data_IF_145358697373
#
_entry.id   IF_145358697373
#
_cell.length_a   1.000
_cell.length_b   1.000
_cell.length_c   1.000
_cell.angle_alpha   90.00
_cell.angle_beta   90.00
_cell.angle_gamma   90.00
#
_symmetry.space_group_name_H-M   'P 1'
#
loop_
_entity.id
_entity.type
_entity.pdbx_description
1 polymer ?
#
# COMPACT_ATOMS: atom_id res chain seq x y z
N UNK A 1 -3.98 5.58 -16.85
CA UNK A 1 -3.90 4.51 -16.28
C UNK A 1 -2.87 3.98 -16.96
N UNK A 2 -1.23 3.52 -15.54
CA UNK A 2 -0.66 2.75 -16.29
C UNK A 2 -0.57 1.18 -16.74
N UNK A 3 0.78 0.91 -17.60
CA UNK A 3 0.87 -0.35 -18.32
C UNK A 3 2.10 -1.33 -17.25
N UNK A 4 2.05 -1.83 -16.65
CA UNK A 4 3.56 -2.85 -16.78
C UNK A 4 3.28 -4.31 -17.07
N UNK A 5 4.85 -5.12 -17.37
CA UNK A 5 4.99 -6.01 -17.81
C UNK A 5 6.42 -6.81 -16.56
N UNK A 6 5.78 -7.58 -15.66
CA UNK A 6 6.77 -8.65 -15.16
C UNK A 6 8.11 -9.17 -15.67
N UNK A 7 8.89 -9.35 -15.33
CA UNK A 7 10.36 -9.59 -16.42
C UNK A 7 11.17 -10.29 -15.09
N UNK A 8 12.12 -11.29 -15.45
CA UNK A 8 13.26 -12.31 -14.86
C UNK A 8 13.91 -12.12 -15.39
N UNK A 9 15.19 -10.64 -15.51
CA UNK A 9 16.46 -10.86 -16.26
C UNK A 9 17.37 -10.57 -15.37
N UNK A 10 18.47 -11.56 -16.06
CA UNK A 10 20.08 -11.37 -15.17
C UNK A 10 20.57 -10.27 -15.61
N UNK A 11 21.99 -10.04 -15.39
CA UNK A 11 22.10 -8.63 -15.90
C UNK A 11 22.59 -8.46 -17.42
N UNK A 12 22.96 -10.03 -17.71
CA UNK A 12 22.94 -9.87 -19.42
C UNK A 12 21.94 -9.96 -20.15
N UNK A 13 20.57 -10.32 -19.83
CA UNK A 13 19.28 -10.03 -20.66
C UNK A 13 18.89 -8.10 -19.81
N UNK A 14 19.17 -7.75 -18.81
CA UNK A 14 19.15 -6.47 -18.52
C UNK A 14 19.83 -5.36 -19.23
N UNK A 15 20.90 -6.02 -19.79
CA UNK A 15 22.31 -5.25 -20.72
C UNK A 15 21.33 -5.49 -22.58
N UNK A 16 21.03 -7.14 -22.89
CA UNK A 16 20.35 -6.91 -24.17
C UNK A 16 19.00 -6.17 -24.43
N UNK A 17 18.20 -5.86 -23.30
CA UNK A 17 17.03 -5.49 -23.17
C UNK A 17 17.19 -3.61 -23.50
N UNK A 18 18.54 -3.28 -22.85
CA UNK A 18 19.22 -1.68 -22.72
C UNK A 18 19.48 -1.40 -24.16
N UNK A 19 20.45 -2.50 -24.68
CA UNK A 19 20.73 -2.46 -26.59
C UNK A 19 20.02 -2.41 -27.07
N UNK A 20 18.90 -3.26 -27.09
CA UNK A 20 17.77 -2.99 -28.11
C UNK A 20 17.26 -1.85 -28.03
N UNK A 21 16.72 -1.14 -26.51
CA UNK A 21 15.96 -0.28 -26.29
C UNK A 21 16.07 0.79 -27.22
N UNK A 22 17.84 1.24 -27.17
CA UNK A 22 18.33 2.23 -28.17
C UNK A 22 18.32 2.12 -29.32
N UNK A 23 17.72 0.52 -30.33
CA UNK A 23 17.96 0.59 -31.49
C UNK A 23 16.36 0.85 -31.89
N UNK A 24 15.74 1.32 -30.65
CA UNK A 24 14.41 1.91 -31.15
C UNK A 24 14.35 3.30 -31.37
N UNK A 25 14.82 4.17 -31.50
CA UNK A 25 15.29 5.64 -31.86
C UNK A 25 16.31 6.21 -31.26
N UNK A 26 16.12 7.03 -30.92
CA UNK A 26 16.88 8.62 -30.20
C UNK A 26 16.84 8.16 -28.42
N UNK A 27 16.99 7.34 -28.01
CA UNK A 27 16.85 6.79 -26.53
C UNK A 27 17.89 6.39 -25.77
N UNK A 28 17.86 6.85 -24.66
CA UNK A 28 18.43 7.14 -23.27
C UNK A 28 17.83 6.70 -22.50
N UNK A 29 18.85 6.14 -21.42
CA UNK A 29 18.87 5.35 -20.46
C UNK A 29 19.21 6.83 -18.85
N UNK A 30 18.35 6.62 -18.56
CA UNK A 30 18.54 7.65 -16.96
C UNK A 30 18.61 7.01 -16.17
N UNK A 31 19.34 7.67 -14.99
CA UNK A 31 19.40 6.90 -13.49
C UNK A 31 18.02 7.41 -12.61
N UNK A 32 17.87 6.78 -12.19
CA UNK A 32 15.83 7.42 -10.80
C UNK A 32 16.28 8.61 -10.10
N UNK A 33 18.05 8.44 -9.85
CA UNK A 33 18.18 9.82 -8.96
C UNK A 33 19.82 10.84 -9.68
N UNK A 34 20.00 11.60 -9.39
CA UNK A 34 21.32 12.57 -9.90
C UNK A 34 21.41 13.97 -9.25
N UNK A 35 22.58 13.86 -8.64
CA UNK A 35 23.50 15.45 -8.17
C UNK A 35 22.45 16.26 -8.94
N UNK A 36 22.53 16.25 -9.92
CA UNK A 36 21.96 17.80 -10.93
C UNK A 36 20.87 17.67 -11.52
N UNK A 37 19.93 18.54 -12.05
CA UNK A 37 18.94 18.40 -13.08
C UNK A 37 19.53 17.32 -14.68
N UNK A 38 20.68 17.49 -14.95
CA UNK A 38 21.43 16.97 -16.04
C UNK A 38 21.51 15.79 -16.20
N UNK A 39 20.73 15.20 -16.01
CA UNK A 39 20.47 13.46 -15.81
C UNK A 39 21.84 13.04 -16.75
N UNK A 40 22.94 12.06 -16.33
CA UNK A 40 23.89 11.40 -17.10
C UNK A 40 23.24 10.40 -17.45
N UNK A 41 23.46 10.03 -19.05
CA UNK A 41 22.68 8.88 -19.76
C UNK A 41 23.67 7.54 -19.53
N UNK A 42 22.95 6.36 -18.55
CA UNK A 42 24.07 5.33 -18.49
C UNK A 42 23.80 4.25 -20.06
N UNK A 43 24.93 3.56 -19.87
CA UNK A 43 25.69 3.03 -21.43
C UNK A 43 24.99 1.22 -21.20
N UNK A 44 25.65 1.09 -19.74
CA UNK A 44 26.05 -0.80 -18.73
C UNK A 44 24.98 -0.95 -17.88
N UNK A 45 24.49 -1.91 -17.78
CA UNK A 45 23.43 -2.70 -16.48
C UNK A 45 24.89 -3.14 -15.72
N UNK A 46 24.76 -2.89 -14.47
CA UNK A 46 24.92 -3.21 -13.19
C UNK A 46 24.66 -3.33 -12.14
N UNK A 47 24.88 -3.89 -11.17
CA UNK A 47 24.23 -4.02 -9.91
C UNK A 47 23.81 -2.80 -9.15
N UNK A 48 24.66 -2.24 -9.07
CA UNK A 48 24.23 -0.75 -8.68
C UNK A 48 22.92 0.53 -9.15
N UNK A 49 22.87 0.38 -11.02
CA UNK A 49 22.14 0.75 -11.57
C UNK A 49 20.73 -0.24 -11.38
N UNK A 50 20.22 -0.71 -11.50
CA UNK A 50 19.39 -2.04 -11.82
C UNK A 50 17.68 -1.55 -11.79
N UNK A 51 17.45 0.09 -11.52
CA UNK A 51 16.75 1.05 -11.05
C UNK A 51 16.83 1.88 -12.43
N UNK A 52 16.49 2.34 -13.67
CA UNK A 52 16.69 3.30 -14.47
C UNK A 52 15.43 3.72 -15.25
N UNK A 53 15.12 4.73 -16.16
CA UNK A 53 14.45 5.31 -17.10
C UNK A 53 14.47 5.53 -18.20
N UNK A 54 14.08 4.48 -19.17
CA UNK A 54 14.21 5.02 -20.66
C UNK A 54 13.38 6.12 -21.08
N UNK A 55 13.93 7.17 -22.14
CA UNK A 55 13.53 8.17 -22.38
C UNK A 55 13.97 8.20 -23.97
N UNK A 56 12.68 8.14 -25.05
CA UNK A 56 13.08 8.34 -26.57
C UNK A 56 12.80 9.87 -26.86
N UNK A 57 14.05 10.53 -26.85
CA UNK A 57 13.85 12.10 -27.75
C UNK A 57 13.41 11.75 -28.79
N UNK A 58 13.07 11.39 -29.54
CA UNK A 58 12.40 11.18 -31.07
C UNK A 58 10.88 10.99 -30.97
N UNK A 59 10.44 10.75 -29.75
CA UNK A 59 8.95 10.28 -29.25
C UNK A 59 8.08 10.98 -28.34
N UNK A 60 9.15 11.65 -27.56
CA UNK A 60 9.05 12.55 -26.48
C UNK A 60 9.79 13.64 -26.20
N UNK A 61 9.61 14.91 -26.11
CA UNK A 61 10.76 15.99 -25.05
C UNK A 61 10.04 16.12 -24.00
N UNK A 62 9.00 15.17 -23.47
CA UNK A 62 8.52 15.70 -21.89
C UNK A 62 9.13 15.40 -21.02
N UNK A 63 10.58 15.65 -20.58
CA UNK A 63 11.45 14.93 -19.69
C UNK A 63 11.16 16.45 -18.15
N UNK A 64 10.59 15.78 -17.64
CA UNK A 64 10.18 16.51 -15.68
C UNK A 64 11.05 16.13 -14.72
N UNK A 65 11.91 16.97 -14.66
CA UNK A 65 12.87 16.93 -12.73
C UNK A 65 12.37 17.44 -12.08
N UNK A 66 12.81 16.81 -10.50
CA UNK A 66 12.07 17.92 -8.95
C UNK A 66 13.53 17.38 -8.05
N UNK A 67 13.87 18.48 -7.70
CA UNK A 67 14.16 18.83 -6.32
C UNK A 67 14.10 18.14 -5.36
N UNK A 68 14.78 16.94 -4.93
CA UNK A 68 14.20 16.66 -3.25
C UNK A 68 15.19 17.10 -2.23
N UNK A 69 14.56 18.18 -1.62
CA UNK A 69 15.81 19.22 -1.29
C UNK A 69 15.72 18.70 0.23
N UNK A 70 15.41 17.57 1.17
CA UNK A 70 15.37 16.61 2.10
C UNK A 70 16.61 15.45 1.92
N UNK A 71 17.01 15.63 0.68
CA UNK A 71 18.02 14.23 -0.02
C UNK A 71 19.33 14.96 -0.26
N UNK A 72 19.28 15.81 -1.00
CA UNK A 72 20.43 16.86 -2.13
C UNK A 72 20.08 16.15 -3.61
N UNK A 73 18.93 15.89 -4.10
CA UNK A 73 19.40 15.25 -5.11
C UNK A 73 18.26 15.33 -6.22
N UNK A 74 18.38 15.46 -7.67
CA UNK A 74 16.74 15.66 -8.33
C UNK A 74 16.40 13.89 -8.52
N UNK A 75 15.14 13.59 -9.29
CA UNK A 75 14.94 12.59 -9.33
C UNK A 75 13.80 13.09 -10.91
N UNK A 76 13.36 11.92 -11.30
CA UNK A 76 12.35 12.16 -12.73
C UNK A 76 10.99 12.14 -12.06
N UNK A 77 10.07 12.78 -12.71
CA UNK A 77 8.72 13.01 -12.32
C UNK A 77 8.19 11.98 -12.93
N UNK A 78 7.82 10.77 -13.53
CA UNK A 78 7.71 9.90 -14.47
C UNK A 78 6.13 10.06 -14.57
N UNK A 79 5.38 10.47 -13.61
CA UNK A 79 4.02 11.02 -13.54
C UNK A 79 4.11 11.72 -14.97
N UNK A 80 4.62 13.00 -14.55
CA UNK A 80 4.84 14.17 -15.70
C UNK A 80 5.34 13.38 -16.99
N UNK A 81 6.36 13.09 -16.82
CA UNK A 81 7.25 12.57 -17.95
C UNK A 81 7.06 11.63 -18.89
N UNK A 82 7.11 11.31 -20.02
CA UNK A 82 6.78 9.79 -21.07
C UNK A 82 8.20 9.71 -21.13
N UNK A 83 8.28 8.57 -20.17
CA UNK A 83 9.46 7.80 -19.68
C UNK A 83 8.77 6.41 -19.26
N UNK A 84 9.65 5.26 -19.78
CA UNK A 84 9.93 4.08 -19.36
C UNK A 84 10.31 3.42 -18.10
N UNK A 85 9.90 3.21 -16.88
CA UNK A 85 10.64 2.41 -15.77
C UNK A 85 11.04 1.13 -16.36
N UNK A 86 12.27 1.04 -15.67
CA UNK A 86 12.94 -0.12 -16.04
C UNK A 86 13.25 -0.63 -13.94
N UNK A 87 12.54 -1.87 -13.54
CA UNK A 87 13.43 -2.33 -12.26
C UNK A 87 13.51 -3.75 -12.51
N UNK A 88 15.13 -3.90 -12.74
CA UNK A 88 16.08 -4.85 -12.70
C UNK A 88 15.32 -6.23 -11.87
N UNK A 89 15.38 -7.49 -12.39
CA UNK A 89 14.88 -8.56 -11.25
C UNK A 89 16.38 -8.70 -10.32
N UNK A 90 15.73 -9.00 -8.84
CA UNK A 90 17.18 -9.24 -8.11
C UNK A 90 17.36 -10.20 -7.95
N UNK A 91 18.46 -10.90 -7.66
CA UNK A 91 18.94 -12.55 -7.23
C UNK A 91 19.23 -12.00 -6.25
N UNK A 92 19.06 -13.43 -5.20
CA UNK A 92 19.29 -13.89 -3.40
C UNK A 92 18.56 -15.24 -3.72
N UNK A 93 19.66 -15.79 -2.65
CA UNK A 93 19.50 -17.12 -1.92
C UNK A 93 18.90 -18.43 -2.57
N UNK A 94 19.68 -17.94 -4.05
CA UNK A 94 19.25 -19.15 -5.71
C UNK A 94 17.66 -18.61 -6.22
N UNK A 95 17.27 -17.65 -5.86
CA UNK A 95 16.05 -17.54 -6.34
C UNK A 95 16.42 -16.03 -7.11
N UNK A 96 15.90 -15.44 -8.20
CA UNK A 96 15.64 -14.36 -9.01
C UNK A 96 14.18 -13.67 -8.35
N UNK A 97 13.89 -12.92 -8.16
CA UNK A 97 12.72 -12.09 -7.96
C UNK A 97 11.98 -11.28 -9.01
N UNK A 98 11.20 -10.72 -9.13
CA UNK A 98 10.45 -10.56 -10.21
C UNK A 98 11.00 -8.62 -10.34
N UNK A 99 11.10 -8.31 -11.71
CA UNK A 99 11.39 -6.88 -12.23
C UNK A 99 10.09 -6.53 -12.36
N UNK A 100 10.41 -5.50 -13.71
CA UNK A 100 9.23 -4.89 -14.63
C UNK A 100 9.62 -3.89 -15.41
N UNK A 101 9.21 -3.59 -16.51
CA UNK A 101 8.64 -2.48 -16.80
C UNK A 101 7.51 -1.94 -16.58
N UNK A 102 7.44 -0.35 -16.50
CA UNK A 102 5.86 0.37 -16.29
C UNK A 102 6.63 1.46 -16.88
N UNK A 103 4.74 2.53 -17.19
CA UNK A 103 4.92 3.33 -18.06
C UNK A 103 3.70 4.18 -17.39
N UNK A 104 2.96 5.45 -16.84
CA UNK A 104 2.14 5.86 -17.10
C UNK A 104 1.56 6.68 -18.10
N UNK A 105 -0.04 6.08 -19.37
CA UNK A 105 0.27 6.94 -20.42
C UNK A 105 -0.90 8.24 -20.13
N UNK A 106 -1.37 8.78 -19.00
CA UNK A 106 -1.96 9.81 -18.30
C UNK A 106 -0.81 10.59 -17.65
N UNK A 107 -1.28 11.70 -17.21
CA UNK A 107 -0.95 13.03 -16.93
C UNK A 107 -1.94 13.59 -16.06
N UNK A 108 -1.74 14.28 -14.82
CA UNK A 108 -2.15 15.32 -14.33
C UNK A 108 -1.75 16.61 -14.77
N UNK A 109 -2.79 17.50 -15.50
CA UNK A 109 -2.55 18.63 -16.02
C UNK A 109 -3.15 19.67 -14.52
N UNK A 110 -2.06 20.40 -13.99
CA UNK A 110 -2.35 20.97 -12.70
C UNK A 110 -3.07 22.34 -12.71
N UNK A 111 -3.06 23.25 -13.71
CA UNK A 111 -3.76 24.48 -13.80
C UNK A 111 -5.00 23.86 -14.45
N UNK A 112 -5.73 22.98 -14.99
CA UNK A 112 -7.16 22.51 -14.92
C UNK A 112 -7.38 21.30 -13.89
N UNK A 113 -6.96 20.54 -13.66
CA UNK A 113 -7.24 19.67 -13.06
C UNK A 113 -7.66 18.33 -13.36
N UNK A 114 -7.35 18.30 -14.45
CA UNK A 114 -7.63 17.13 -15.41
C UNK A 114 -6.57 15.95 -15.42
N UNK A 115 -7.17 14.75 -15.87
CA UNK A 115 -5.82 13.89 -16.66
C UNK A 115 -6.02 14.02 -17.84
N UNK A 116 -4.81 14.11 -17.93
CA UNK A 116 -4.54 14.26 -19.87
C UNK A 116 -3.82 13.09 -20.53
N UNK A 117 -4.43 12.87 -21.60
CA UNK A 117 -3.40 11.33 -22.21
C UNK A 117 -1.86 12.07 -22.61
N UNK A 118 -1.19 11.11 -22.03
CA UNK A 118 0.65 11.39 -23.09
C UNK A 118 0.36 11.19 -24.40
N UNK A 119 1.56 11.28 -25.14
CA UNK A 119 1.54 11.71 -26.57
C UNK A 119 1.20 9.90 -27.14
N UNK A 120 0.72 9.99 -27.91
CA UNK A 120 0.08 8.50 -28.76
C UNK A 120 1.26 7.77 -29.40
N UNK A 121 2.45 8.30 -29.39
CA UNK A 121 3.50 7.89 -30.23
C UNK A 121 4.23 7.01 -29.04
N UNK A 122 4.20 7.98 -27.38
CA UNK A 122 4.88 7.37 -26.62
C UNK A 122 3.83 5.75 -26.04
N UNK A 123 2.29 5.97 -26.07
CA UNK A 123 2.04 4.54 -26.40
C UNK A 123 2.10 3.82 -27.23
N UNK A 124 2.37 3.35 -28.48
CA UNK A 124 3.33 2.45 -29.02
C UNK A 124 4.74 2.49 -29.27
N UNK A 125 5.65 3.54 -28.67
CA UNK A 125 6.62 3.32 -28.22
C UNK A 125 7.23 1.99 -27.05
N UNK A 126 6.15 2.16 -26.33
CA UNK A 126 5.91 1.16 -25.14
C UNK A 126 5.69 -0.10 -25.24
N UNK A 127 4.56 -0.41 -26.75
CA UNK A 127 4.22 -1.71 -27.06
C UNK A 127 5.04 -2.16 -27.83
N UNK A 128 6.13 -1.32 -28.54
CA UNK A 128 7.14 -1.90 -29.23
C UNK A 128 8.13 -2.83 -28.37
N UNK A 129 8.68 -2.30 -27.16
CA UNK A 129 9.38 -1.96 -26.24
C UNK A 129 9.15 -3.36 -25.27
N UNK A 130 7.46 -3.67 -25.09
CA UNK A 130 6.69 -4.36 -24.61
C UNK A 130 6.53 -6.05 -25.58
N UNK A 131 6.74 -5.45 -27.01
CA UNK A 131 6.42 -6.81 -27.70
C UNK A 131 7.75 -7.55 -27.98
N UNK A 132 8.91 -6.54 -27.71
CA UNK A 132 10.28 -7.52 -28.33
C UNK A 132 10.34 -8.47 -26.94
N UNK A 133 10.21 -7.78 -25.75
CA UNK A 133 10.23 -8.40 -24.05
C UNK A 133 9.59 -10.04 -24.33
N UNK A 134 8.30 -10.02 -24.74
CA UNK A 134 7.38 -10.55 -25.33
C UNK A 134 7.41 -12.01 -26.43
N UNK A 135 8.98 -11.83 -26.94
CA UNK A 135 9.42 -12.17 -28.05
C UNK A 135 10.64 -12.79 -28.06
N UNK A 136 11.38 -12.46 -27.08
CA UNK A 136 12.95 -12.75 -26.68
C UNK A 136 12.58 -13.28 -25.14
N UNK A 137 12.13 -13.67 -24.90
CA UNK A 137 11.71 -14.34 -23.33
C UNK A 137 10.69 -15.41 -23.10
N UNK A 138 11.21 -16.29 -22.33
CA UNK A 138 9.70 -17.42 -21.96
C UNK A 138 8.66 -16.64 -21.07
N UNK A 139 7.60 -17.50 -21.43
CA UNK A 139 6.39 -17.03 -20.47
C UNK A 139 6.77 -18.07 -19.15
N UNK A 140 7.03 -16.88 -17.75
CA UNK A 140 6.71 -17.34 -16.86
C UNK A 140 5.01 -17.43 -16.11
N UNK A 141 4.67 -18.97 -16.12
CA UNK A 141 3.26 -19.39 -15.93
C UNK A 141 3.24 -19.91 -14.74
N UNK A 142 2.55 -19.20 -13.29
CA UNK A 142 2.12 -19.80 -11.99
C UNK A 142 0.58 -20.33 -12.06
N UNK A 143 0.14 -21.08 -11.28
CA UNK A 143 -0.96 -21.80 -11.30
C UNK A 143 -1.42 -21.52 -10.00
N UNK A 144 -2.36 -20.91 -9.50
CA UNK A 144 -3.01 -20.83 -8.19
C UNK A 144 -3.31 -22.31 -7.50
N UNK A 145 -2.65 -22.67 -6.61
CA UNK A 145 -2.71 -23.64 -6.38
C UNK A 145 -4.08 -24.19 -5.43
N UNK A 146 -4.82 -23.28 -5.18
CA UNK A 146 -6.30 -23.07 -4.78
C UNK A 146 -7.40 -22.82 -5.79
N UNK A 147 -7.03 -22.32 -6.57
CA UNK A 147 -8.29 -21.70 -7.54
C UNK A 147 -8.23 -22.96 -8.94
N UNK A 148 -7.11 -23.40 -9.20
CA UNK A 148 -6.25 -24.04 -10.20
C UNK A 148 -6.44 -23.36 -11.73
N UNK A 149 -6.23 -21.64 -11.31
CA UNK A 149 -6.42 -20.62 -12.29
C UNK A 149 -4.95 -20.48 -13.09
N UNK A 150 -4.40 -20.72 -13.78
CA UNK A 150 -3.19 -20.76 -14.55
C UNK A 150 -3.08 -19.33 -15.68
N UNK A 151 -1.67 -18.02 -15.05
CA UNK A 151 -1.61 -16.98 -15.04
C UNK A 151 -0.12 -16.60 -15.49
N UNK A 152 0.21 -15.67 -16.40
CA UNK A 152 1.67 -15.39 -17.24
C UNK A 152 1.72 -14.29 -15.99
N UNK A 153 2.89 -14.86 -14.83
CA UNK A 153 3.43 -13.80 -14.22
C UNK A 153 4.20 -13.01 -14.58
N UNK A 154 4.90 -13.44 -15.69
CA UNK A 154 5.96 -12.27 -16.30
C UNK A 154 6.88 -13.35 -17.32
N UNK A 155 7.83 -12.62 -17.88
CA UNK A 155 9.06 -12.85 -18.95
C UNK A 155 10.08 -13.26 -18.60
N UNK A 156 10.99 -14.58 -18.87
CA UNK A 156 12.03 -14.81 -18.27
C UNK A 156 12.89 -14.60 -19.91
N UNK A 157 14.20 -13.98 -18.92
CA UNK A 157 15.33 -13.32 -20.16
C UNK A 157 16.06 -15.15 -20.38
N UNK A 158 17.04 -15.06 -21.29
CA UNK A 158 17.79 -15.92 -21.93
C UNK A 158 18.70 -16.17 -20.70
N UNK A 159 18.85 -15.55 -19.82
CA UNK A 159 19.98 -15.67 -19.08
C UNK A 159 19.11 -16.48 -17.43
N UNK A 160 18.02 -15.73 -17.45
CA UNK A 160 17.08 -15.80 -16.20
C UNK A 160 16.52 -17.64 -16.67
N UNK A 161 16.61 -17.95 -17.71
CA UNK A 161 16.39 -19.47 -18.21
C UNK A 161 16.95 -20.15 -17.75
N UNK A 162 18.50 -19.91 -18.35
CA UNK A 162 19.46 -21.15 -17.87
C UNK A 162 20.16 -20.91 -16.54
N UNK A 163 19.59 -19.84 -15.62
CA UNK A 163 19.74 -19.90 -14.41
C UNK A 163 18.52 -21.03 -13.71
N UNK A 164 17.46 -20.92 -14.38
CA UNK A 164 16.40 -21.59 -13.57
C UNK A 164 16.35 -23.29 -14.15
N UNK A 165 16.75 -23.55 -15.07
CA UNK A 165 17.28 -24.86 -15.96
C UNK A 165 18.36 -25.66 -15.41
N UNK A 166 19.84 -24.98 -14.64
CA UNK A 166 20.50 -25.20 -13.78
C UNK A 166 19.89 -25.38 -12.10
N UNK A 167 18.81 -25.21 -12.07
CA UNK A 167 18.66 -25.88 -10.20
C UNK A 167 17.89 -24.33 -9.56
N UNK A 168 17.60 -23.05 -10.34
CA UNK A 168 17.60 -21.62 -9.75
C UNK A 168 15.95 -21.63 -9.47
N UNK A 169 15.66 -20.33 -9.21
CA UNK A 169 14.05 -20.40 -9.01
C UNK A 169 13.47 -19.02 -8.94
N UNK A 170 12.17 -19.18 -9.55
CA UNK A 170 11.51 -17.38 -9.26
C UNK A 170 10.70 -17.69 -8.43
N UNK A 171 10.74 -16.64 -7.76
CA UNK A 171 9.50 -15.49 -6.94
C UNK A 171 8.57 -15.10 -7.39
N UNK A 172 7.36 -15.38 -7.30
CA UNK A 172 6.20 -14.18 -7.95
C UNK A 172 6.17 -12.91 -7.37
N UNK A 173 6.69 -12.87 -5.72
CA UNK A 173 6.52 -11.67 -5.24
C UNK A 173 7.84 -11.19 -5.51
N UNK A 174 8.54 -10.10 -5.30
CA UNK A 174 9.56 -9.02 -5.08
C UNK A 174 9.93 -9.82 -3.70
N UNK A 175 11.19 -9.83 -2.69
CA UNK A 175 11.73 -10.40 -2.21
C UNK A 175 11.10 -9.01 -0.70
N UNK A 176 10.46 -9.52 0.00
CA UNK A 176 9.77 -8.68 1.03
C UNK A 176 11.09 -8.31 1.54
N UNK A 177 11.20 -6.20 1.33
CA UNK A 177 12.29 -5.40 1.70
C UNK A 177 11.76 -6.12 3.27
N UNK A 178 11.84 -6.42 4.12
CA UNK A 178 12.27 -6.79 5.50
C UNK A 178 13.70 -5.66 5.77
N UNK A 179 13.77 -4.42 5.21
CA UNK A 179 14.58 -3.61 5.89
C UNK A 179 14.40 -4.04 7.71
N UNK A 180 15.23 -4.09 7.87
CA UNK A 180 15.38 -3.33 9.89
C UNK A 180 14.57 -2.77 9.94
N UNK A 181 13.53 -1.94 9.34
CA UNK A 181 12.37 -1.26 9.84
C UNK A 181 12.60 -1.86 11.40
N UNK A 182 13.07 -0.83 12.40
CA UNK A 182 12.45 -0.49 13.09
C UNK A 182 11.04 -0.30 12.77
N UNK A 183 9.95 -1.15 12.89
CA UNK A 183 8.46 -0.99 12.49
C UNK A 183 7.78 0.13 12.72
N UNK A 184 6.86 0.88 11.48
CA UNK A 184 6.43 2.04 12.17
C UNK A 184 5.90 2.10 13.36
N UNK A 185 5.29 0.38 13.86
CA UNK A 185 4.44 0.49 14.73
C UNK A 185 5.35 0.55 16.18
N UNK A 186 6.67 0.16 15.62
CA UNK A 186 7.98 0.29 17.01
C UNK A 186 8.65 1.26 17.13
N UNK A 187 8.50 2.40 16.15
CA UNK A 187 8.25 4.04 16.22
C UNK A 187 7.86 4.09 16.73
N UNK A 188 6.32 4.17 16.64
CA UNK A 188 5.22 4.54 17.08
C UNK A 188 5.23 4.37 18.21
N UNK A 189 4.96 2.60 18.89
CA UNK A 189 5.39 2.34 20.05
C UNK A 189 6.42 2.67 21.15
N UNK A 190 7.51 3.54 20.34
CA UNK A 190 8.62 3.96 21.18
C UNK A 190 8.29 4.90 21.77
N UNK A 191 7.91 6.23 20.56
CA UNK A 191 7.55 7.49 20.46
C UNK A 191 6.67 7.83 20.94
N UNK A 192 5.53 6.81 21.46
CA UNK A 192 4.22 7.24 21.81
C UNK A 192 3.56 6.18 22.89
N UNK A 193 4.61 5.40 23.46
CA UNK A 193 4.86 4.56 24.74
C UNK A 193 3.58 5.20 25.77
N UNK A 194 3.77 6.18 26.44
CA UNK A 194 3.98 6.76 27.67
C UNK A 194 2.10 7.95 27.25
N UNK A 195 2.08 7.93 25.79
CA UNK A 195 1.04 8.96 26.02
C UNK A 195 -0.26 8.00 25.93
N UNK A 196 -1.70 9.10 26.99
CA UNK A 196 -2.34 9.03 26.80
C UNK A 196 -3.59 7.81 25.88
N UNK A 197 -3.55 8.68 24.56
CA UNK A 197 -4.24 8.08 23.56
C UNK A 197 -3.18 6.88 23.14
N UNK A 198 -2.36 6.78 23.05
CA UNK A 198 -1.54 5.35 22.96
C UNK A 198 -1.97 4.26 23.49
N UNK A 199 -1.93 4.04 24.91
CA UNK A 199 -2.44 3.36 25.88
C UNK A 199 -4.21 3.33 26.36
N UNK A 200 -4.35 3.84 25.44
CA UNK A 200 -6.45 4.18 25.70
C UNK A 200 -6.31 2.81 23.92
N UNK A 201 -5.81 3.24 22.80
CA UNK A 201 -5.63 2.51 21.73
C UNK A 201 -5.14 0.85 22.22
N UNK A 202 -3.90 0.68 22.78
CA UNK A 202 -3.60 -0.51 23.30
C UNK A 202 -4.43 -1.35 24.23
N UNK A 203 -5.50 -0.50 25.25
CA UNK A 203 -6.16 -1.42 25.72
C UNK A 203 -7.42 -1.83 25.23
N UNK A 204 -8.34 -0.74 24.41
CA UNK A 204 -8.87 -1.01 23.49
C UNK A 204 -9.00 -2.18 22.47
N UNK A 205 -7.92 -2.38 21.94
CA UNK A 205 -7.10 -3.33 21.36
C UNK A 205 -7.13 -4.63 22.10
N UNK A 206 -6.85 -4.37 23.70
CA UNK A 206 -6.81 -5.79 23.87
C UNK A 206 -7.97 -6.24 24.29
N UNK A 207 -8.95 -5.43 24.70
CA UNK A 207 -10.14 -5.40 25.33
C UNK A 207 -10.99 -6.28 24.28
N UNK A 208 -10.84 -5.79 23.06
CA UNK A 208 -11.38 -6.20 21.86
C UNK A 208 -11.03 -8.09 21.45
N UNK A 209 -9.60 -7.91 21.54
CA UNK A 209 -8.63 -9.31 21.27
C UNK A 209 -9.23 -10.65 22.07
N UNK A 210 -9.15 -9.88 23.40
CA UNK A 210 -9.14 -11.22 24.66
C UNK A 210 -10.60 -11.07 25.36
N UNK A 211 -11.89 -10.17 24.51
CA UNK A 211 -13.04 -10.04 25.26
C UNK A 211 -13.39 -11.82 24.61
N UNK A 212 -14.34 -12.59 25.99
CA UNK A 212 -14.50 -13.80 25.16
C UNK A 212 -15.71 -13.84 24.54
N UNK A 213 -16.15 -14.90 23.25
CA UNK A 213 -17.35 -14.49 22.49
C UNK A 213 -18.62 -14.06 22.77
N UNK A 214 -18.69 -14.14 24.19
CA UNK A 214 -20.01 -13.99 24.54
C UNK A 214 -20.28 -12.62 25.33
N UNK A 215 -19.37 -12.21 25.06
CA UNK A 215 -18.74 -10.76 25.66
C UNK A 215 -18.61 -9.52 24.34
N UNK A 216 -19.04 -9.93 23.81
CA UNK A 216 -18.87 -9.17 22.30
C UNK A 216 -20.19 -8.53 21.58
N UNK A 217 -20.01 -7.39 21.08
CA UNK A 217 -21.17 -6.62 20.86
C UNK A 217 -21.71 -7.20 19.87
N UNK A 218 -23.01 -7.58 19.83
CA UNK A 218 -24.25 -8.27 19.24
C UNK A 218 -24.74 -6.98 18.11
N UNK A 219 -25.17 -6.97 16.78
CA UNK A 219 -26.30 -6.26 16.42
C UNK A 219 -27.42 -6.49 15.44
N UNK A 220 -28.24 -5.82 15.58
CA UNK A 220 -30.18 -6.40 15.29
C UNK A 220 -30.03 -7.68 14.77
N UNK A 221 -30.16 -7.88 13.27
CA UNK A 221 -31.70 -6.58 12.26
C UNK A 221 -32.41 -6.16 12.97
N UNK A 222 -33.05 -5.36 12.22
CA UNK A 222 -34.61 -4.61 12.51
C UNK A 222 -35.14 -4.76 11.37
N UNK A 223 -35.04 -5.13 10.19
CA UNK A 223 -35.64 -5.78 8.69
C UNK A 223 -36.13 -7.27 9.03
N UNK A 224 -35.06 -7.76 9.29
CA UNK A 224 -34.74 -9.38 9.14
C UNK A 224 -34.51 -10.26 10.91
N UNK A 225 -34.72 -9.54 11.29
CA UNK A 225 -33.97 -10.09 12.87
C UNK A 225 -32.97 -10.82 13.34
N UNK A 226 -32.00 -10.69 11.84
CA UNK A 226 -30.48 -11.97 11.82
C UNK A 226 -29.18 -11.03 12.13
N UNK A 227 -28.63 -11.84 13.49
CA UNK A 227 -27.68 -11.39 14.55
C UNK A 227 -26.38 -11.75 14.25
N UNK A 228 -25.52 -10.40 13.88
CA UNK A 228 -24.16 -10.62 14.00
C UNK A 228 -23.23 -10.13 14.53
N UNK A 229 -21.82 -10.45 14.59
CA UNK A 229 -21.00 -9.76 15.67
C UNK A 229 -19.99 -9.17 14.96
N UNK A 230 -19.33 -8.18 15.66
CA UNK A 230 -18.33 -7.06 15.62
C UNK A 230 -17.22 -7.85 15.21
N UNK A 231 -16.89 -8.77 14.48
CA UNK A 231 -15.76 -9.15 14.35
C UNK A 231 -15.17 -9.54 12.95
N UNK A 232 -16.28 -9.30 11.71
CA UNK A 232 -15.52 -9.90 10.36
C UNK A 232 -15.08 -8.60 9.72
N UNK A 233 -13.85 -9.49 9.13
CA UNK A 233 -12.36 -8.32 9.08
C UNK A 233 -12.26 -7.70 7.85
N UNK A 234 -13.47 -7.63 7.09
CA UNK A 234 -13.30 -6.93 5.34
C UNK A 234 -14.19 -5.79 5.88
N UNK A 235 -15.18 -5.44 6.48
CA UNK A 235 -16.32 -4.44 6.51
C UNK A 235 -16.48 -2.96 7.25
N UNK A 236 -15.15 -2.74 8.12
CA UNK A 236 -15.44 -1.66 8.24
C UNK A 236 -13.83 -1.13 8.13
N UNK A 237 -13.89 0.43 7.33
CA UNK A 237 -12.27 0.55 7.30
C UNK A 237 -12.59 2.12 8.35
N UNK A 238 -11.32 2.42 9.19
CA UNK A 238 -11.38 3.66 9.85
C UNK A 238 -10.08 4.60 9.47
N UNK A 239 -10.34 5.51 9.06
CA UNK A 239 -10.06 6.59 8.57
C UNK A 239 -8.81 7.11 9.47
N UNK A 240 -8.01 6.73 9.57
CA UNK A 240 -6.96 7.33 10.36
C UNK A 240 -6.98 9.06 10.35
N UNK A 241 -6.93 9.64 9.75
CA UNK A 241 -7.12 11.09 9.55
C UNK A 241 -7.83 11.83 10.07
N UNK A 242 -9.31 11.52 10.66
CA UNK A 242 -10.82 11.50 10.80
C UNK A 242 -11.10 11.11 11.82
N UNK A 243 -10.62 9.72 11.98
CA UNK A 243 -11.43 9.09 13.11
C UNK A 243 -12.41 8.61 12.54
N UNK A 244 -13.08 8.93 11.56
CA UNK A 244 -14.50 8.10 11.28
C UNK A 244 -14.86 6.63 11.11
N UNK A 245 -15.52 5.75 11.58
CA UNK A 245 -15.73 4.61 11.33
C UNK A 245 -16.77 4.79 10.06
N UNK A 246 -16.95 3.84 9.05
CA UNK A 246 -17.67 3.31 8.08
C UNK A 246 -18.69 1.93 8.42
N UNK A 247 -19.60 2.06 8.57
CA UNK A 247 -20.46 0.49 8.86
C UNK A 247 -21.26 0.49 7.24
N UNK A 248 -20.96 -1.23 7.22
CA UNK A 248 -21.77 -1.80 6.05
C UNK A 248 -22.68 -0.78 5.32
N UNK A 249 -22.95 -0.62 4.06
CA UNK A 249 -24.60 -0.15 3.44
C UNK A 249 -25.28 -1.35 2.94
N UNK A 250 -25.18 -2.35 3.61
CA UNK A 250 -25.75 -4.07 3.06
C UNK A 250 -25.40 -4.61 4.44
N UNK A 251 -26.56 -4.66 4.67
CA UNK A 251 -27.35 -6.11 5.99
C UNK A 251 -26.71 -7.68 5.40
N UNK A 252 -25.84 -8.02 6.08
CA UNK A 252 -25.30 -9.87 5.67
C UNK A 252 -26.60 -10.86 5.85
N UNK A 253 -27.54 -10.55 6.35
CA UNK A 253 -28.58 -11.72 6.48
C UNK A 253 -29.56 -11.52 5.42
N UNK A 254 -30.15 -10.17 5.29
CA UNK A 254 -30.87 -10.18 4.34
C UNK A 254 -30.65 -9.35 2.81
N UNK A 255 -29.75 -9.11 2.70
CA UNK A 255 -28.94 -8.47 1.23
C UNK A 255 -29.21 -7.07 0.98
N UNK A 256 -30.10 -6.17 2.36
CA UNK A 256 -30.71 -5.30 2.00
C UNK A 256 -30.13 -3.88 1.85
N UNK A 257 -30.23 -2.85 0.91
CA UNK A 257 -29.19 -1.73 0.98
C UNK A 257 -29.93 -0.82 1.76
N UNK A 258 -29.44 -0.41 2.88
CA UNK A 258 -29.54 0.92 3.25
C UNK A 258 -29.57 2.32 2.73
N UNK A 259 -30.79 2.77 2.20
CA UNK A 259 -31.14 4.23 1.60
C UNK A 259 -30.56 4.89 2.53
N UNK A 260 -29.46 5.89 1.87
CA UNK A 260 -28.39 6.79 2.10
C UNK A 260 -29.61 8.06 2.26
N UNK A 261 -30.28 8.72 3.25
CA UNK A 261 -30.77 9.76 3.38
C UNK A 261 -29.58 10.36 3.45
N UNK A 262 -29.36 11.53 2.46
CA UNK A 262 -28.26 12.36 2.44
C UNK A 262 -28.39 13.86 3.62
N UNK A 263 -27.58 13.10 4.75
CA UNK A 263 -27.31 14.01 6.12
C UNK A 263 -25.94 13.97 6.69
N UNK A 264 -25.11 14.94 6.84
CA UNK A 264 -24.13 15.05 7.19
C UNK A 264 -24.85 14.83 9.27
N UNK A 265 -24.64 13.79 9.55
CA UNK A 265 -24.57 13.60 11.40
C UNK A 265 -23.76 13.99 11.84
N UNK A 266 -23.98 15.19 13.33
CA UNK A 266 -23.22 15.14 14.32
C UNK A 266 -23.19 14.28 14.99
N UNK A 267 -21.47 14.19 15.97
CA UNK A 267 -20.74 13.24 16.52
C UNK A 267 -21.24 12.50 17.73
N UNK A 268 -22.29 11.71 17.28
CA UNK A 268 -23.07 11.20 18.67
C UNK A 268 -23.99 9.23 17.73
N UNK A 269 -23.09 9.67 16.63
CA UNK A 269 -23.74 7.89 15.98
C UNK A 269 -23.03 6.99 16.09
N UNK A 270 -23.94 6.61 17.23
CA UNK A 270 -24.17 4.92 17.45
C UNK A 270 -25.06 4.62 16.25
N UNK A 271 -24.62 3.79 15.55
CA UNK A 271 -24.69 3.10 14.18
C UNK A 271 -26.31 2.43 14.18
N UNK A 272 -27.36 3.15 14.08
CA UNK A 272 -29.05 3.26 14.25
C UNK A 272 -29.38 2.02 14.78
N UNK A 273 -29.01 1.15 15.79
CA UNK A 273 -29.68 0.38 16.81
C UNK A 273 -30.18 0.34 18.14
N UNK A 274 -31.73 1.27 17.88
CA UNK A 274 -32.23 1.62 19.01
C UNK A 274 -32.14 0.93 20.57
N UNK A 275 -30.76 0.95 20.91
CA UNK A 275 -31.45 0.28 22.64
C UNK A 275 -32.45 1.15 23.15
N UNK A 276 -33.32 1.02 23.37
CA UNK A 276 -34.11 1.54 24.26
C UNK A 276 -34.01 1.07 25.75
N UNK A 277 -34.31 2.73 26.27
CA UNK A 277 -34.71 3.36 27.66
C UNK A 277 -33.94 2.53 28.70
N UNK A 278 -33.20 3.46 29.84
CA UNK A 278 -34.12 4.26 30.80
C UNK A 278 -32.93 5.63 30.52
N UNK A 279 -33.61 6.72 30.53
CA UNK A 279 -33.54 8.25 31.57
C UNK A 279 -32.38 8.67 31.65
N UNK A 280 -33.05 9.85 30.23
CA UNK A 280 -32.41 11.21 30.52
C UNK A 280 -30.38 11.81 30.85
N UNK A 281 -29.76 11.93 30.01
CA UNK A 281 -28.66 12.56 30.08
C UNK A 281 -28.53 13.95 28.46
N UNK A 282 -29.22 15.32 29.87
CA UNK A 282 -28.49 15.84 28.62
C UNK A 282 -27.44 16.47 28.63
N UNK A 283 -26.47 16.31 27.38
CA UNK A 283 -25.49 16.58 27.49
C UNK A 283 -25.19 18.43 27.39
N UNK A 284 -24.01 18.62 28.51
CA UNK A 284 -22.91 19.32 28.11
C UNK A 284 -21.38 19.34 29.19
N UNK A 285 -20.86 19.25 28.01
CA UNK A 285 -19.30 18.93 28.51
C UNK A 285 -18.73 18.41 29.67
N UNK A 286 -17.70 17.26 29.65
CA UNK A 286 -16.98 16.93 30.79
C UNK A 286 -17.21 16.34 32.27
N UNK A 287 -16.97 15.09 32.96
CA UNK A 287 -18.00 15.02 34.00
C UNK A 287 -16.08 14.45 34.86
N UNK A 288 -16.03 15.15 36.18
CA UNK A 288 -15.15 15.11 36.66
C UNK A 288 -15.25 13.58 37.36
N UNK A 289 -14.12 12.46 37.47
CA UNK A 289 -14.23 11.38 38.23
C UNK A 289 -14.62 11.77 39.74
N UNK A 290 -15.95 11.18 40.76
CA UNK A 290 -15.92 11.23 41.57
C UNK A 290 -15.12 10.72 42.72
N UNK A 291 -14.62 11.09 43.92
CA UNK A 291 -13.98 10.45 45.23
C UNK A 291 -14.39 9.67 44.99
N UNK A 292 -15.19 8.86 45.19
CA UNK A 292 -15.52 7.08 45.42
C UNK A 292 -15.51 6.29 43.67
N UNK A 293 -15.34 6.83 43.49
CA UNK A 293 -15.12 6.10 41.69
C UNK A 293 -13.58 6.51 41.61
N UNK A 294 -13.02 7.03 42.13
CA UNK A 294 -11.56 7.34 42.32
C UNK A 294 -10.77 6.42 42.74
N UNK A 295 -11.33 6.56 44.68
CA UNK A 295 -11.06 5.26 45.54
C UNK A 295 -11.17 4.10 45.00
N UNK A 296 -12.56 3.62 44.46
CA UNK A 296 -12.67 2.39 43.64
C UNK A 296 -11.55 1.91 42.82
N UNK A 297 -11.33 2.97 41.85
CA UNK A 297 -10.23 2.40 40.83
C UNK A 297 -8.82 2.11 41.59
N UNK A 298 -8.86 2.91 42.39
CA UNK A 298 -7.36 2.70 43.54
C UNK A 298 -7.31 1.60 44.40
N UNK A 299 -8.50 0.95 44.87
CA UNK A 299 -8.76 -0.53 44.88
C UNK A 299 -8.27 -1.48 43.88
N UNK A 300 -9.05 -1.60 42.72
CA UNK A 300 -9.00 -2.07 41.89
C UNK A 300 -7.23 -2.49 41.25
N UNK A 301 -6.90 -1.38 41.29
CA UNK A 301 -5.89 -1.26 40.69
C UNK A 301 -4.74 -1.29 41.70
N UNK A 302 -5.25 -1.81 43.14
CA UNK A 302 -4.14 -2.45 44.34
C UNK A 302 -3.31 -1.61 44.54
N UNK A 303 -3.28 -0.10 44.63
CA UNK A 303 -2.82 1.33 45.04
C UNK A 303 -3.37 2.02 46.32
N UNK A 304 -4.02 1.17 46.96
CA UNK A 304 -4.33 1.37 48.74
C UNK A 304 -3.52 1.36 48.91
N UNK A 305 -2.72 2.85 49.72
CA UNK A 305 -1.60 2.86 50.49
C UNK A 305 -2.37 2.46 51.91
N UNK A 306 -1.61 1.54 53.01
CA UNK A 306 -1.85 0.59 54.15
C UNK A 306 -2.13 1.94 54.95
N UNK A 307 -3.37 1.80 55.47
CA UNK A 307 -3.89 2.95 56.26
C UNK A 307 -3.23 3.20 57.82
N UNK A 308 -2.54 4.05 57.80
CA UNK A 308 -1.93 4.18 59.31
C UNK A 308 -3.21 3.79 60.73
N UNK A 309 -3.04 3.52 61.49
CA UNK A 309 -4.12 3.09 62.36
C UNK A 309 -3.49 4.27 63.40
N UNK A 310 -4.34 5.15 63.93
CA UNK A 310 -3.84 5.98 64.60
C UNK A 310 -4.57 6.10 66.30
N UNK A 311 -4.37 4.98 66.97
CA UNK A 311 -3.91 5.02 68.49
C UNK A 311 -2.36 4.72 68.71
#
# INVERSE_FOLDING_TARGET
MGRQLGIYFTREDSQRFLDFAKTTGNVVALPGRSPSSDFVSMDTVDDGNMEFFLLNRGVSSNLVTRYVTQQGYFVLDFLQSSVIEFSGSLLRDNTIFPGRIWADFVFLNKERTILLPKEPEFSKWYDTIAGWIKKHSERVVWTDPIRRETSIVGYAGVGARKFYDSGGRFSLNPPSIAKPQLDEKLLGRILYRDSEAYRAYLQDIARRRLARPKDRIKLTCQLCGDRFYYENRNIHNVRVDDWTIYCPKVCPGCGEKRELHGGVYPPTHSCGWDVMKNETYKQWDHASINKNELQWLMRYLGRESPKSLSV
#
